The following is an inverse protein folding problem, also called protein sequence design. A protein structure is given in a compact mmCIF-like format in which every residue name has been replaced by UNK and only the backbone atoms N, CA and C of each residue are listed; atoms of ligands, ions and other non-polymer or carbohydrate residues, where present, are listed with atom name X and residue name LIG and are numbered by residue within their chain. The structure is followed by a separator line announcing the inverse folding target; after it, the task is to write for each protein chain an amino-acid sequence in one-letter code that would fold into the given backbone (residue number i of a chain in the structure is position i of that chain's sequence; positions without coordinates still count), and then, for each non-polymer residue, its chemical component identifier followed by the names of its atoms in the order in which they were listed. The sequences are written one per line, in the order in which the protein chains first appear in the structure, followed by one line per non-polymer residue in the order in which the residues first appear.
data_IF_115820941254
#
_entry.id   IF_115820941254
#
_cell.length_a   1.000
_cell.length_b   1.000
_cell.length_c   1.000
_cell.angle_alpha   90.00
_cell.angle_beta   90.00
_cell.angle_gamma   90.00
#
_symmetry.space_group_name_H-M   'P 1'
#
loop_
_entity.id
_entity.type
_entity.pdbx_description
1 polymer ?
#
# COMPACT_ATOMS: atom_id res chain seq x y z
N UNK A 1 -11.66 7.77 4.51
CA UNK A 1 -11.43 9.00 3.58
C UNK A 1 -12.07 9.71 3.28
N UNK A 2 -11.84 11.29 4.24
CA UNK A 2 -12.51 12.18 4.24
C UNK A 2 -12.78 12.80 3.16
N UNK A 3 -14.06 13.11 2.82
CA UNK A 3 -14.75 13.97 1.68
C UNK A 3 -14.24 13.16 -0.12
N UNK A 4 -13.58 12.74 0.06
CA UNK A 4 -13.55 11.97 -1.28
C UNK A 4 -14.29 10.52 -1.76
N UNK A 5 -14.77 10.73 -2.95
CA UNK A 5 -15.47 9.61 -3.68
C UNK A 5 -14.87 8.29 -4.28
N UNK A 6 -15.18 7.45 -3.29
CA UNK A 6 -14.63 6.62 -3.66
C UNK A 6 -15.18 4.99 -4.63
N UNK A 7 -14.86 4.56 -5.36
CA UNK A 7 -15.47 3.46 -6.48
C UNK A 7 -15.68 1.99 -4.93
N UNK A 8 -16.66 1.37 -5.28
CA UNK A 8 -16.67 -0.11 -4.43
C UNK A 8 -16.73 -0.65 -5.73
N UNK A 9 -15.11 -1.89 -5.24
CA UNK A 9 -15.08 -2.87 -5.83
C UNK A 9 -15.53 -4.10 -5.48
N UNK A 10 -16.74 -5.02 -6.16
CA UNK A 10 -16.82 -6.22 -5.75
C UNK A 10 -16.04 -7.32 -5.14
N UNK A 11 -14.72 -7.47 -5.94
CA UNK A 11 -13.15 -8.05 -5.78
C UNK A 11 -13.02 -7.04 -4.85
N UNK A 12 -12.32 -7.51 -3.62
CA UNK A 12 -11.55 -6.65 -2.25
C UNK A 12 -10.52 -6.08 -3.26
N UNK A 13 -9.76 -5.16 -2.64
CA UNK A 13 -9.05 -4.22 -3.18
C UNK A 13 -7.97 -3.69 -2.65
N UNK A 14 -6.43 -5.19 -2.96
CA UNK A 14 -5.75 -4.90 -2.06
C UNK A 14 -4.35 -4.48 -2.52
N UNK A 15 -4.64 -2.90 -3.60
CA UNK A 15 -3.37 -3.12 -4.24
C UNK A 15 -2.45 -1.66 -3.62
N UNK A 16 -2.93 -1.46 -2.34
CA UNK A 16 -1.83 -0.78 -1.68
C UNK A 16 -0.41 -1.40 -1.59
N UNK A 17 -0.51 -3.01 -1.42
CA UNK A 17 0.55 -3.60 -0.85
C UNK A 17 0.35 -4.89 -2.12
N UNK A 18 1.42 -5.37 -2.99
CA UNK A 18 1.46 -6.47 -3.45
C UNK A 18 2.65 -6.99 -3.81
N UNK A 19 2.77 -8.58 -3.54
CA UNK A 19 3.94 -9.25 -4.29
C UNK A 19 3.32 -10.06 -5.47
N UNK A 20 4.11 -9.80 -6.50
CA UNK A 20 4.27 -10.41 -7.85
C UNK A 20 4.97 -11.63 -7.72
N UNK A 21 4.38 -12.89 -8.50
CA UNK A 21 4.90 -14.13 -8.68
C UNK A 21 5.23 -13.85 -10.38
N UNK A 22 6.37 -13.53 -10.97
CA UNK A 22 6.71 -12.85 -11.72
C UNK A 22 7.03 -14.09 -13.28
N UNK A 23 7.43 -15.58 -12.16
CA UNK A 23 7.50 -16.76 -12.94
C UNK A 23 5.72 -17.20 -13.33
N UNK A 24 5.05 -16.92 -13.21
CA UNK A 24 3.36 -17.21 -13.07
C UNK A 24 3.17 -16.32 -13.78
N UNK A 25 2.36 -17.38 -14.81
CA UNK A 25 1.94 -17.76 -16.20
C UNK A 25 0.98 -16.08 -16.19
N UNK A 26 -0.40 -16.43 -15.21
CA UNK A 26 -1.01 -15.15 -15.14
C UNK A 26 -0.68 -14.11 -14.97
N UNK A 27 0.96 -13.07 -14.35
CA UNK A 27 1.43 -11.98 -14.40
C UNK A 27 1.90 -11.73 -15.66
N UNK A 28 2.03 -12.88 -16.08
CA UNK A 28 2.57 -12.52 -17.77
C UNK A 28 1.34 -11.76 -18.53
N UNK A 29 0.40 -11.88 -18.30
CA UNK A 29 -0.66 -11.27 -18.75
C UNK A 29 -1.25 -10.13 -18.66
N UNK A 30 -0.29 -9.37 -17.32
CA UNK A 30 -0.34 -7.88 -17.50
C UNK A 30 0.86 -7.28 -17.97
N UNK A 31 0.49 -6.55 -19.22
CA UNK A 31 1.38 -6.27 -20.39
C UNK A 31 0.94 -4.70 -20.49
N UNK A 32 2.21 -3.78 -20.58
CA UNK A 32 2.03 -2.44 -21.26
C UNK A 32 0.92 -2.09 -21.73
N UNK A 33 0.71 -2.63 -22.81
CA UNK A 33 -0.82 -2.19 -23.82
C UNK A 33 -2.12 -2.42 -22.54
N UNK A 34 -1.71 -3.71 -22.10
CA UNK A 34 -2.79 -3.87 -20.95
C UNK A 34 -3.66 -2.94 -19.94
N UNK A 35 -2.59 -2.33 -19.28
CA UNK A 35 -1.99 -1.43 -18.18
C UNK A 35 -2.93 0.07 -18.74
N UNK A 36 -2.20 0.46 -20.22
CA UNK A 36 -3.03 1.48 -20.62
C UNK A 36 -4.29 1.79 -21.03
N UNK A 37 -4.91 0.17 -21.62
CA UNK A 37 -5.82 0.15 -22.33
C UNK A 37 -7.37 -0.01 -21.26
N UNK A 38 -6.67 -0.60 -20.08
CA UNK A 38 -7.78 -1.55 -19.48
C UNK A 38 -8.29 -0.77 -18.16
N UNK A 39 -9.34 -0.93 -17.84
CA UNK A 39 -10.15 0.13 -16.68
C UNK A 39 -9.24 0.10 -15.43
N UNK A 40 -9.18 0.80 -14.78
CA UNK A 40 -8.71 1.13 -13.15
C UNK A 40 -9.38 -0.19 -12.40
N UNK A 41 -10.85 -0.31 -12.91
CA UNK A 41 -11.81 -1.36 -11.84
C UNK A 41 -11.20 -2.67 -12.59
N UNK A 42 -10.90 -2.80 -13.37
CA UNK A 42 -10.37 -4.25 -13.92
C UNK A 42 -8.61 -4.65 -13.27
N UNK A 43 -7.91 -3.39 -13.39
CA UNK A 43 -6.54 -3.54 -12.51
C UNK A 43 -6.47 -4.02 -11.33
N UNK A 44 -7.48 -3.05 -10.63
CA UNK A 44 -7.40 -3.25 -9.58
C UNK A 44 -8.44 -4.28 -8.28
N UNK A 45 -9.28 -4.99 -9.09
CA UNK A 45 -9.90 -6.02 -9.01
C UNK A 45 -8.78 -7.55 -9.59
N UNK A 46 -7.91 -7.08 -10.10
CA UNK A 46 -6.92 -8.58 -10.63
C UNK A 46 -7.72 -9.57 -11.31
N UNK A 47 -8.39 -8.29 -12.51
CA UNK A 47 -8.70 -9.64 -13.40
C UNK A 47 -8.60 -10.01 -14.34
N UNK A 48 -7.05 -9.65 -14.29
CA UNK A 48 -6.14 -10.57 -15.02
C UNK A 48 -5.21 -11.83 -14.77
N UNK A 49 -5.97 -12.18 -13.58
CA UNK A 49 -6.08 -13.39 -13.03
C UNK A 49 -6.89 -13.93 -12.37
N UNK A 50 -6.76 -15.49 -11.95
CA UNK A 50 -8.13 -15.92 -11.49
C UNK A 50 -8.60 -15.93 -9.84
N UNK A 51 -9.38 -16.54 -8.76
CA UNK A 51 -9.11 -15.85 -7.77
C UNK A 51 -8.40 -16.72 -7.31
N UNK A 52 -8.21 -18.20 -7.03
CA UNK A 52 -7.56 -19.51 -6.58
C UNK A 52 -5.51 -18.63 -7.02
N UNK A 53 -5.51 -17.95 -7.85
CA UNK A 53 -4.20 -17.59 -7.96
C UNK A 53 -3.52 -16.38 -7.05
N UNK A 54 -4.64 -15.86 -6.29
CA UNK A 54 -4.37 -14.95 -5.61
C UNK A 54 -4.09 -15.53 -3.79
N UNK A 55 -2.86 -15.64 -3.93
CA UNK A 55 -2.44 -15.56 -2.14
C UNK A 55 -2.83 -14.32 -0.89
N UNK A 56 -2.84 -15.14 -0.18
CA UNK A 56 -2.92 -13.43 1.64
C UNK A 56 -1.68 -13.64 1.93
N UNK A 57 -1.17 -12.20 2.38
CA UNK A 57 0.05 -12.14 3.31
C UNK A 57 -0.57 -11.45 4.76
N UNK A 58 0.48 -11.53 5.31
CA UNK A 58 0.12 -10.95 6.43
C UNK A 58 -0.44 -9.91 6.49
N UNK A 59 -1.32 -9.08 8.12
CA UNK A 59 -1.88 -7.79 7.55
C UNK A 59 -0.90 -6.94 7.90
N UNK A 60 0.14 -7.15 8.69
CA UNK A 60 1.39 -6.86 9.16
C UNK A 60 2.36 -6.09 8.31
N UNK A 61 2.33 -6.52 6.95
CA UNK A 61 2.73 -6.15 5.71
C UNK A 61 1.76 -4.87 5.18
N UNK A 62 0.66 -4.73 5.26
CA UNK A 62 0.03 -3.32 5.00
C UNK A 62 -1.11 -2.92 6.22
N UNK A 63 -0.36 -2.61 7.13
CA UNK A 63 -0.95 -2.22 8.19
C UNK A 63 -1.80 -0.83 8.33
N UNK A 64 -2.84 -1.41 8.30
CA UNK A 64 -3.73 0.13 7.74
C UNK A 64 -3.85 1.14 9.17
N UNK A 65 -3.24 2.15 9.18
CA UNK A 65 -2.87 3.05 11.09
C UNK A 65 -4.54 3.42 10.96
N UNK A 66 -4.79 3.65 12.33
CA UNK A 66 -6.15 3.54 12.89
C UNK A 66 -6.79 2.59 12.35
N UNK A 67 -6.98 1.56 11.72
CA UNK A 67 -7.81 0.20 11.73
C UNK A 67 -7.22 -1.05 12.25
N UNK A 68 -5.93 -1.30 11.28
CA UNK A 68 -5.37 -2.69 12.35
C UNK A 68 -4.96 -2.71 13.48
N UNK A 69 -4.56 -1.69 14.36
CA UNK A 69 -3.99 -1.54 15.54
C UNK A 69 -5.58 -1.93 16.64
N UNK A 70 -6.83 -1.82 16.28
CA UNK A 70 -7.95 -1.62 16.62
C UNK A 70 -7.86 -3.39 17.08
N UNK A 71 -7.56 -4.38 16.65
CA UNK A 71 -7.80 -5.70 16.67
C UNK A 71 -6.46 -6.89 16.41
N UNK A 72 -5.77 -6.11 16.00
CA UNK A 72 -3.93 -6.80 16.07
C UNK A 72 -3.28 -5.97 17.35
N UNK A 73 -2.38 -6.99 18.14
CA UNK A 73 -1.64 -6.64 19.22
C UNK A 73 -0.09 -6.65 18.94
N UNK A 74 0.01 -7.59 17.50
CA UNK A 74 1.65 -7.36 17.04
C UNK A 74 1.99 -6.63 16.09
N UNK A 75 3.17 -6.02 16.21
CA UNK A 75 4.08 -5.01 15.36
C UNK A 75 3.80 -5.06 13.65
N UNK A 76 3.76 -4.19 13.56
CA UNK A 76 3.55 -4.01 11.71
C UNK A 76 5.15 -4.29 11.22
N UNK A 77 4.82 -5.02 9.85
CA UNK A 77 6.29 -4.77 9.10
C UNK A 77 6.12 -3.33 8.15
N UNK A 78 5.11 -3.59 7.93
CA UNK A 78 4.92 -2.50 6.87
C UNK A 78 3.67 -0.94 7.80
N UNK A 79 3.71 0.30 7.55
CA UNK A 79 2.67 0.87 7.77
C UNK A 79 1.90 1.63 6.63
N UNK A 80 0.65 1.87 6.53
CA UNK A 80 -0.13 2.52 5.39
C UNK A 80 -1.04 3.66 6.10
N UNK A 81 -0.56 5.00 5.94
CA UNK A 81 -1.48 6.34 6.57
C UNK A 81 -2.25 5.94 5.68
N UNK A 82 -3.94 5.67 5.63
CA UNK A 82 -4.71 5.98 4.74
C UNK A 82 -5.99 6.86 4.93
N UNK A 83 -5.81 7.58 5.75
CA UNK A 83 -6.35 9.27 5.90
C UNK A 83 -5.10 10.16 5.54
N UNK A 84 -4.34 10.15 6.18
CA UNK A 84 -3.02 11.21 5.68
C UNK A 84 -1.99 10.91 7.06
N UNK A 85 -0.50 10.78 6.45
CA UNK A 85 0.41 10.86 7.36
C UNK A 85 1.30 11.84 7.87
N UNK A 86 2.24 11.45 8.49
CA UNK A 86 2.73 12.66 9.12
C UNK A 86 3.47 14.07 8.78
N UNK A 87 3.65 13.91 7.23
CA UNK A 87 3.86 14.77 6.37
C UNK A 87 2.72 15.85 6.24
N UNK A 88 1.81 16.12 6.55
CA UNK A 88 0.38 17.18 6.28
C UNK A 88 0.40 17.21 8.41
N UNK A 89 0.52 18.20 8.60
CA UNK A 89 -0.09 19.19 9.95
C UNK A 89 -0.99 18.80 10.71
N UNK A 90 -2.19 18.38 10.17
CA UNK A 90 -3.29 17.70 10.70
C UNK A 90 -2.67 16.13 11.41
N UNK A 91 -1.96 15.46 10.65
CA UNK A 91 -1.58 14.08 10.93
C UNK A 91 -0.48 13.90 11.88
N UNK A 92 0.33 14.84 12.04
CA UNK A 92 1.69 14.65 13.08
C UNK A 92 1.95 13.83 14.31
N UNK A 93 0.46 13.44 14.56
CA UNK A 93 0.52 12.82 16.12
C UNK A 93 -0.45 11.10 15.65
N UNK A 94 -0.29 10.94 14.48
CA UNK A 94 -1.05 9.60 14.19
C UNK A 94 -0.20 8.39 14.65
N UNK A 95 -0.64 7.21 14.96
CA UNK A 95 0.22 6.23 15.52
C UNK A 95 1.65 5.83 14.52
N UNK A 96 2.55 5.60 14.99
CA UNK A 96 4.15 5.38 14.01
C UNK A 96 3.77 6.46 13.46
N UNK A 97 3.92 7.31 13.94
CA UNK A 97 4.24 9.18 13.23
C UNK A 97 5.57 9.06 13.24
N UNK A 98 6.05 8.73 14.45
CA UNK A 98 7.98 9.24 14.92
C UNK A 98 8.32 8.09 14.20
N UNK A 99 8.06 7.15 13.96
CA UNK A 99 8.94 6.13 13.39
C UNK A 99 9.50 6.59 12.27
N UNK A 100 8.22 7.12 11.41
CA UNK A 100 8.31 7.89 9.84
C UNK A 100 8.89 9.21 9.69
N UNK A 101 9.08 9.78 10.90
CA UNK A 101 10.13 11.11 11.30
C UNK A 101 11.70 10.72 11.35
N UNK A 102 11.55 9.85 12.37
CA UNK A 102 13.26 9.46 12.11
C UNK A 102 13.72 8.72 11.02
N UNK A 103 12.92 8.28 9.98
CA UNK A 103 13.30 7.14 8.48
C UNK A 103 13.53 8.46 7.74
N UNK A 104 12.48 9.75 7.54
CA UNK A 104 12.67 11.14 7.08
C UNK A 104 13.66 11.70 7.31
N UNK A 105 14.05 11.98 8.88
CA UNK A 105 15.17 12.58 8.65
C UNK A 105 16.80 11.64 8.83
N UNK A 106 16.52 10.79 9.00
CA UNK A 106 17.87 9.68 8.51
C UNK A 106 18.07 9.49 6.97
N UNK A 107 16.69 9.71 6.06
CA UNK A 107 16.84 10.08 5.00
C UNK A 107 17.65 11.40 4.55
N UNK A 108 17.05 12.29 4.64
CA UNK A 108 17.68 13.89 4.49
C UNK A 108 18.89 13.98 4.91
N UNK A 109 19.08 13.53 6.03
CA UNK A 109 20.94 13.29 6.70
C UNK A 109 21.73 12.56 5.69
N UNK A 110 21.46 11.69 5.26
CA UNK A 110 22.19 10.93 4.47
C UNK A 110 22.57 11.56 2.91
N UNK A 111 21.32 12.10 2.32
CA UNK A 111 21.21 12.85 1.12
C UNK A 111 21.96 14.07 1.26
N UNK A 112 22.22 14.96 2.21
CA UNK A 112 22.95 15.96 2.25
C UNK A 112 24.50 15.13 2.75
N UNK A 113 25.10 14.09 3.12
CA UNK A 113 26.43 13.80 3.35
C UNK A 113 26.58 13.40 1.72
N UNK A 114 26.16 12.73 0.89
CA UNK A 114 26.66 12.65 -0.44
C UNK A 114 26.49 13.67 -1.78
N UNK A 115 26.02 14.62 -1.15
CA UNK A 115 26.25 15.99 -1.71
C UNK A 115 27.70 16.83 -1.34
N UNK A 116 28.25 16.31 -0.62
CA UNK A 116 29.95 17.00 -0.12
C UNK A 116 31.03 16.16 -0.80
#
# INVERSE_FOLDING_TARGET
MDGKKQTIYPRKNWSSFIVFNCSHPSTKNLTIEKVNQESGAYLHQFKWCKDEEIGSLDERWNWLEGWTSQHNDQKPFAVHYTRGGPWFTEWQDVEFAKEWILERDEYLSNKFNLLK
#
